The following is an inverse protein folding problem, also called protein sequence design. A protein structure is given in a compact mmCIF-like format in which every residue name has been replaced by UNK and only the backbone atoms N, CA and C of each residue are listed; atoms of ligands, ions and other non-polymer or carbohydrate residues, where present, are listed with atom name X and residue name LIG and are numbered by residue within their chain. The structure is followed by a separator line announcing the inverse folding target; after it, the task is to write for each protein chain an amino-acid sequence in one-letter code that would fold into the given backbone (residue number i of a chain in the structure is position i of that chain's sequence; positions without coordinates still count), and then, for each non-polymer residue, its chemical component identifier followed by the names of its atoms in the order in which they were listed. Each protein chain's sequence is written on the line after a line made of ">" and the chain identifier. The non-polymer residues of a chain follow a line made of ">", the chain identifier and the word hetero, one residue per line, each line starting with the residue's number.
data_IF_880982162947
#
_entry.id   IF_880982162947
#
_cell.length_a   1.000
_cell.length_b   1.000
_cell.length_c   1.000
_cell.angle_alpha   90.00
_cell.angle_beta   90.00
_cell.angle_gamma   90.00
#
_symmetry.space_group_name_H-M   'P 1'
#
loop_
_entity.id
_entity.type
_entity.pdbx_description
1 polymer ?
#
# COMPACT_ATOMS: atom_id res chain seq x y z
N UNK A 1 36.60 27.10 68.13
CA UNK A 1 38.12 27.81 67.95
C UNK A 1 37.00 27.59 66.26
N UNK A 2 37.30 28.40 65.50
CA UNK A 2 37.07 29.01 64.22
C UNK A 2 38.22 28.54 63.13
N UNK A 3 37.98 28.48 61.35
CA UNK A 3 38.60 28.47 60.51
C UNK A 3 38.35 26.92 59.73
N UNK A 4 37.56 27.22 59.07
CA UNK A 4 37.72 27.51 57.12
C UNK A 4 39.08 27.13 56.35
N UNK A 5 38.65 26.31 55.53
CA UNK A 5 39.17 26.77 54.31
C UNK A 5 38.43 25.99 53.12
N UNK A 6 38.52 26.40 51.91
CA UNK A 6 37.61 25.43 50.77
C UNK A 6 38.55 25.86 50.03
N UNK A 7 38.71 24.51 49.09
CA UNK A 7 40.16 24.88 48.22
C UNK A 7 39.52 23.76 46.92
N UNK A 8 38.85 24.44 46.02
CA UNK A 8 38.58 24.58 44.84
C UNK A 8 38.98 23.17 43.92
N UNK A 9 39.14 21.97 43.11
CA UNK A 9 40.11 21.14 42.47
C UNK A 9 39.24 21.14 40.97
N UNK A 10 39.20 22.02 39.57
CA UNK A 10 38.57 21.80 38.75
C UNK A 10 39.08 20.69 37.83
N UNK A 11 38.20 19.59 37.99
CA UNK A 11 38.58 18.39 37.00
C UNK A 11 38.58 18.99 35.47
N UNK A 12 39.60 19.22 34.37
CA UNK A 12 39.16 19.52 33.30
C UNK A 12 38.54 18.25 32.52
N UNK A 13 37.29 18.51 31.90
CA UNK A 13 36.82 17.71 30.83
C UNK A 13 38.17 18.00 30.01
N UNK A 14 38.98 16.53 29.40
CA UNK A 14 39.48 16.19 28.64
C UNK A 14 38.87 16.16 27.12
N UNK A 15 38.38 16.62 26.30
CA UNK A 15 37.47 16.81 25.05
C UNK A 15 38.36 15.94 24.31
N UNK A 16 38.10 14.78 24.15
CA UNK A 16 38.54 13.57 23.43
C UNK A 16 37.58 13.86 21.64
N UNK A 17 38.13 14.89 21.34
CA UNK A 17 38.06 15.10 19.49
C UNK A 17 38.66 14.28 18.71
N UNK A 18 37.49 12.90 18.35
CA UNK A 18 38.15 12.20 16.79
C UNK A 18 38.40 13.38 15.78
N UNK A 19 39.62 12.74 15.19
CA UNK A 19 39.82 13.19 13.79
C UNK A 19 38.98 12.25 12.84
N UNK A 20 38.10 13.48 12.23
CA UNK A 20 37.49 13.27 10.98
C UNK A 20 38.28 14.12 9.79
N UNK A 21 39.12 13.11 9.49
CA UNK A 21 39.59 14.12 8.46
C UNK A 21 39.38 13.52 6.63
N UNK A 22 38.33 14.43 6.68
CA UNK A 22 37.54 14.77 5.34
C UNK A 22 38.65 16.21 4.38
N UNK A 23 38.69 16.25 3.43
CA UNK A 23 39.59 17.64 2.72
C UNK A 23 38.49 17.98 2.12
N UNK A 24 37.90 18.98 1.75
CA UNK A 24 37.25 19.57 1.21
C UNK A 24 37.29 19.72 0.04
N UNK A 25 36.44 19.54 -1.46
CA UNK A 25 36.26 20.21 -2.89
C UNK A 25 35.20 19.85 -3.72
N UNK A 26 34.72 20.58 -4.03
CA UNK A 26 33.56 20.37 -5.44
C UNK A 26 31.89 20.42 -5.31
N UNK A 27 31.23 21.14 -4.77
CA UNK A 27 30.40 22.06 -5.67
C UNK A 27 29.96 20.80 -6.87
N UNK A 28 28.85 19.55 -6.80
CA UNK A 28 28.27 19.30 -7.80
C UNK A 28 27.03 19.61 -8.09
N UNK A 29 26.57 20.57 -8.99
CA UNK A 29 25.47 21.27 -9.71
C UNK A 29 24.62 20.32 -9.90
N UNK A 30 23.18 20.76 -9.84
CA UNK A 30 22.03 20.05 -10.43
C UNK A 30 21.71 19.78 -11.95
N UNK A 31 21.04 18.47 -12.13
CA UNK A 31 19.94 18.45 -12.89
C UNK A 31 20.79 18.06 -15.01
N UNK A 32 19.92 16.89 -15.33
CA UNK A 32 20.39 16.67 -16.67
C UNK A 32 19.56 15.38 -17.03
N UNK A 33 18.33 15.60 -17.22
CA UNK A 33 17.68 14.78 -18.47
C UNK A 33 17.19 13.47 -18.21
N UNK A 34 15.84 13.30 -18.33
CA UNK A 34 14.74 12.85 -18.87
C UNK A 34 14.01 13.83 -19.42
N UNK A 35 14.28 13.68 -20.61
CA UNK A 35 13.18 14.78 -21.48
C UNK A 35 12.66 13.76 -22.71
N UNK A 36 11.53 12.84 -22.04
CA UNK A 36 10.53 12.06 -23.79
C UNK A 36 8.47 12.57 -22.99
N UNK A 37 8.85 13.68 -24.22
CA UNK A 37 7.79 13.41 -24.75
C UNK A 37 6.51 13.95 -24.41
N UNK A 38 6.14 15.12 -24.10
CA UNK A 38 4.49 15.39 -24.27
C UNK A 38 4.80 16.68 -25.41
N UNK A 39 4.36 16.19 -26.70
CA UNK A 39 3.89 16.83 -27.44
C UNK A 39 2.62 17.85 -27.85
N UNK A 40 3.40 18.98 -27.58
CA UNK A 40 2.27 20.26 -27.36
C UNK A 40 1.62 20.47 -28.96
N UNK A 41 -0.24 20.35 -28.75
CA UNK A 41 -1.01 20.64 -29.66
C UNK A 41 -0.73 21.94 -29.95
N UNK A 42 -0.21 22.61 -30.92
CA UNK A 42 -0.36 23.63 -31.92
C UNK A 42 -0.98 23.38 -33.44
N UNK A 43 -1.77 24.24 -33.05
CA UNK A 43 -2.54 24.70 -34.54
C UNK A 43 -1.45 24.91 -35.68
N UNK A 44 -2.14 24.32 -36.72
CA UNK A 44 -0.87 24.46 -38.18
C UNK A 44 -2.28 24.21 -38.95
N UNK A 45 -2.85 25.24 -39.41
CA UNK A 45 -3.45 25.30 -40.41
C UNK A 45 -2.07 25.69 -41.75
N UNK A 46 -2.02 24.60 -42.33
CA UNK A 46 -1.54 24.39 -44.01
C UNK A 46 -2.63 23.63 -44.65
N UNK A 47 -3.06 24.34 -45.81
CA UNK A 47 -4.01 24.39 -46.99
C UNK A 47 -3.01 23.00 -47.51
N UNK A 48 -4.12 22.34 -47.80
CA UNK A 48 -3.57 21.16 -49.21
C UNK A 48 -4.71 19.97 -48.87
N UNK A 49 -5.48 20.44 -50.04
CA UNK A 49 -6.44 19.46 -51.12
C UNK A 49 -6.28 18.31 -50.35
N UNK A 50 -8.27 17.89 -50.18
CA UNK A 50 -8.68 16.85 -50.51
C UNK A 50 -8.50 16.06 -51.05
N UNK A 51 -8.29 14.60 -50.95
CA UNK A 51 -8.14 13.92 -51.66
C UNK A 51 -9.35 12.74 -51.63
N UNK A 52 -10.08 12.68 -52.76
CA UNK A 52 -10.90 12.04 -53.20
C UNK A 52 -10.85 10.37 -53.67
N UNK A 53 -10.92 9.70 -52.94
CA UNK A 53 -10.26 8.07 -52.97
C UNK A 53 -12.08 7.89 -54.57
N UNK A 54 -11.67 7.71 -56.08
CA UNK A 54 -12.88 7.62 -56.44
C UNK A 54 -13.44 6.66 -57.07
N UNK A 55 -13.30 4.83 -56.50
CA UNK A 55 -13.88 3.92 -57.23
C UNK A 55 -14.21 2.77 -56.78
N UNK A 56 -15.67 3.34 -56.32
CA UNK A 56 -16.96 2.14 -56.12
C UNK A 56 -17.90 2.87 -57.06
N UNK A 57 -17.35 1.92 -58.38
CA UNK A 57 -18.73 2.66 -59.26
C UNK A 57 -20.13 1.49 -59.43
N UNK A 58 -20.86 2.12 -59.23
CA UNK A 58 -22.55 1.95 -59.16
C UNK A 58 -22.86 0.56 -59.99
N UNK A 59 -24.00 -0.30 -59.33
CA UNK A 59 -24.21 -0.73 -59.74
C UNK A 59 -26.13 -1.12 -58.99
N UNK A 60 -27.01 0.02 -59.35
CA UNK A 60 -28.38 -0.28 -59.97
C UNK A 60 -29.16 -0.82 -59.53
N UNK A 61 -30.30 -0.78 -58.50
CA UNK A 61 -31.81 -0.70 -58.55
C UNK A 61 -32.25 -2.02 -58.48
N UNK A 62 -31.97 -2.65 -57.65
CA UNK A 62 -33.22 -3.72 -57.20
C UNK A 62 -32.93 -3.79 -55.50
N UNK A 63 -33.34 -3.24 -54.24
CA UNK A 63 -34.59 -4.02 -53.94
C UNK A 63 -35.19 -2.99 -53.81
N UNK A 64 -36.40 -2.48 -54.12
CA UNK A 64 -37.71 -1.21 -53.54
C UNK A 64 -38.35 -2.37 -52.96
N UNK A 65 -38.99 -2.07 -51.95
CA UNK A 65 -40.03 -2.73 -50.93
C UNK A 65 -40.46 -4.26 -50.60
N UNK A 66 -39.96 -4.35 -49.45
CA UNK A 66 -40.89 -5.19 -48.51
C UNK A 66 -40.47 -5.78 -47.13
N UNK A 67 -41.46 -5.59 -46.23
CA UNK A 67 -41.02 -5.74 -44.74
C UNK A 67 -40.49 -5.03 -43.65
N UNK A 68 -41.15 -4.02 -43.01
CA UNK A 68 -41.01 -3.85 -41.82
C UNK A 68 -41.35 -5.52 -41.16
N UNK A 69 -40.29 -6.11 -40.58
CA UNK A 69 -40.00 -6.63 -39.16
C UNK A 69 -39.03 -6.76 -38.31
N UNK A 70 -38.93 -5.38 -37.54
CA UNK A 70 -38.25 -5.45 -36.42
C UNK A 70 -38.45 -6.22 -35.66
N UNK A 71 -38.06 -7.52 -35.59
CA UNK A 71 -37.60 -8.18 -34.21
C UNK A 71 -37.21 -7.50 -33.27
N UNK A 72 -38.01 -7.10 -32.33
CA UNK A 72 -37.73 -7.10 -30.83
C UNK A 72 -37.29 -8.01 -30.40
N UNK A 73 -35.88 -8.14 -30.88
CA UNK A 73 -35.24 -9.03 -29.59
C UNK A 73 -34.99 -8.35 -27.87
N UNK A 74 -35.60 -9.11 -27.05
CA UNK A 74 -35.36 -8.17 -25.63
C UNK A 74 -33.85 -8.56 -25.43
N UNK A 75 -33.41 -7.03 -25.67
CA UNK A 75 -31.77 -7.52 -24.80
C UNK A 75 -31.88 -7.70 -23.42
N UNK A 76 -31.91 -8.81 -23.02
CA UNK A 76 -31.92 -9.43 -21.40
C UNK A 76 -30.19 -8.58 -21.20
N UNK A 77 -31.08 -7.46 -20.26
CA UNK A 77 -29.76 -6.53 -19.38
C UNK A 77 -29.63 -7.46 -18.40
N UNK A 78 -27.61 -8.50 -18.67
CA UNK A 78 -27.44 -9.27 -17.28
C UNK A 78 -27.67 -7.97 -16.07
N UNK A 79 -28.32 -9.15 -14.98
CA UNK A 79 -28.79 -8.50 -13.70
C UNK A 79 -27.41 -8.18 -12.96
N UNK A 80 -27.15 -6.99 -12.33
CA UNK A 80 -25.86 -6.53 -12.30
C UNK A 80 -26.20 -6.94 -10.46
N UNK A 81 -27.02 -8.03 -9.97
CA UNK A 81 -27.12 -8.61 -8.69
C UNK A 81 -25.86 -9.93 -8.45
N UNK A 82 -25.31 -10.67 -9.54
CA UNK A 82 -24.25 -12.01 -8.56
C UNK A 82 -23.22 -10.88 -7.67
N UNK A 83 -22.82 -9.71 -7.53
CA UNK A 83 -21.99 -9.32 -7.31
C UNK A 83 -22.22 -8.88 -5.76
N UNK A 84 -23.06 -8.55 -5.20
CA UNK A 84 -24.04 -8.17 -4.03
C UNK A 84 -24.61 -9.46 -3.35
N UNK A 85 -24.81 -10.40 -4.04
CA UNK A 85 -25.08 -12.20 -3.30
C UNK A 85 -23.56 -12.47 -2.77
N UNK A 86 -22.78 -11.82 -3.14
CA UNK A 86 -21.33 -13.09 -2.86
C UNK A 86 -20.88 -12.07 -1.25
N UNK A 87 -21.21 -10.64 -0.95
CA UNK A 87 -20.76 -9.82 -0.02
C UNK A 87 -21.83 -10.10 1.46
N UNK A 88 -21.42 -9.60 2.54
CA UNK A 88 -22.00 -9.27 3.71
C UNK A 88 -23.08 -8.73 3.83
N UNK A 89 -24.26 -8.78 4.23
CA UNK A 89 -25.69 -7.63 4.66
C UNK A 89 -24.97 -6.30 5.26
N UNK A 90 -25.05 -5.01 4.68
CA UNK A 90 -24.72 -4.51 5.20
C UNK A 90 -25.17 -2.73 4.76
N UNK A 91 -24.91 -1.87 5.38
CA UNK A 91 -25.26 -0.57 4.99
C UNK A 91 -24.19 -0.16 4.31
N UNK A 92 -24.00 -0.01 3.05
CA UNK A 92 -22.89 0.55 1.77
C UNK A 92 -22.73 -0.92 1.11
N UNK A 93 -23.13 -2.09 1.30
CA UNK A 93 -22.68 -3.03 0.40
C UNK A 93 -23.55 -2.94 -1.08
N UNK A 94 -24.79 -2.03 -1.01
CA UNK A 94 -24.95 -1.51 -2.55
C UNK A 94 -24.50 -0.51 -3.08
N UNK A 95 -24.17 0.07 -2.63
CA UNK A 95 -22.74 1.43 -3.03
C UNK A 95 -21.43 0.77 -3.78
N UNK A 96 -20.90 -0.12 -2.83
CA UNK A 96 -19.98 -1.14 -3.24
C UNK A 96 -20.38 -1.53 -4.13
N UNK A 97 -21.40 -2.42 -4.41
CA UNK A 97 -21.64 -3.49 -5.71
C UNK A 97 -21.79 -2.66 -6.87
N UNK A 98 -22.15 -1.33 -6.68
CA UNK A 98 -22.41 -0.64 -7.81
C UNK A 98 -21.30 0.10 -8.25
N UNK A 99 -20.71 0.64 -7.91
CA UNK A 99 -19.72 1.33 -7.88
C UNK A 99 -18.13 0.69 -8.36
N UNK A 100 -17.78 -0.24 -7.90
CA UNK A 100 -16.70 -0.81 -7.57
C UNK A 100 -16.62 -1.61 -9.31
N UNK A 101 -17.65 -2.14 -9.31
CA UNK A 101 -17.65 -3.28 -10.84
C UNK A 101 -17.68 -2.22 -11.73
N UNK A 102 -17.65 -0.64 -12.07
CA UNK A 102 -17.72 -0.22 -13.12
C UNK A 102 -16.13 -0.33 -14.12
N UNK A 103 -15.53 -0.51 -13.50
CA UNK A 103 -13.58 -0.52 -14.13
C UNK A 103 -13.10 -1.58 -13.71
N UNK A 104 -13.15 -2.56 -12.40
CA UNK A 104 -12.31 -3.66 -12.22
C UNK A 104 -13.66 -4.98 -11.59
N UNK A 105 -13.00 -6.36 -11.83
CA UNK A 105 -13.89 -6.76 -10.95
C UNK A 105 -14.15 -6.76 -9.67
N UNK A 106 -15.43 -6.83 -8.60
CA UNK A 106 -15.22 -7.03 -7.48
C UNK A 106 -14.44 -7.72 -7.00
N UNK A 107 -14.12 -8.89 -7.35
CA UNK A 107 -13.29 -10.19 -6.37
C UNK A 107 -11.40 -9.44 -6.27
N UNK A 108 -11.26 -8.11 -7.01
CA UNK A 108 -9.94 -7.45 -6.46
C UNK A 108 -10.63 -6.85 -5.24
N UNK A 109 -11.41 -6.09 -4.85
CA UNK A 109 -11.75 -5.32 -3.58
C UNK A 109 -12.32 -6.69 -2.70
N UNK A 110 -12.83 -7.64 -2.94
CA UNK A 110 -13.45 -8.70 -2.02
C UNK A 110 -12.12 -9.56 -1.48
N UNK A 111 -11.07 -9.82 -2.72
CA UNK A 111 -9.88 -10.32 -2.10
C UNK A 111 -8.93 -9.74 -1.23
N UNK A 112 -8.51 -8.47 -0.60
CA UNK A 112 -8.02 -7.33 0.09
C UNK A 112 -8.70 -7.58 1.23
N UNK A 113 -7.87 -7.17 2.43
CA UNK A 113 -8.67 -7.01 3.72
C UNK A 113 -7.37 -6.07 4.07
N UNK A 114 -7.84 -4.79 4.78
CA UNK A 114 -7.40 -3.80 5.67
C UNK A 114 -7.91 -3.46 6.87
N UNK A 115 -7.18 -2.32 7.67
CA UNK A 115 -7.47 -1.07 8.23
C UNK A 115 -8.47 -0.03 7.91
N UNK A 116 -9.52 0.68 8.48
CA UNK A 116 -9.99 1.85 8.12
C UNK A 116 -9.25 2.74 7.37
N UNK A 117 -7.88 3.14 7.84
CA UNK A 117 -7.43 4.13 7.17
C UNK A 117 -6.82 3.68 6.16
N UNK A 118 -6.46 2.56 5.91
CA UNK A 118 -6.03 1.77 4.79
C UNK A 118 -6.83 1.77 3.43
N UNK A 119 -8.37 1.19 4.36
CA UNK A 119 -9.56 1.38 3.09
C UNK A 119 -10.02 2.87 3.02
N UNK A 120 -9.64 3.71 3.40
CA UNK A 120 -9.87 5.15 2.93
C UNK A 120 -8.93 6.05 2.18
N UNK A 121 -7.80 5.74 2.39
CA UNK A 121 -6.36 5.52 0.93
C UNK A 121 -6.83 4.82 0.33
N UNK A 122 -7.57 3.81 0.01
CA UNK A 122 -7.51 3.20 -1.60
C UNK A 122 -8.99 3.66 -1.96
N UNK A 123 -9.88 3.98 -1.39
CA UNK A 123 -10.97 4.80 -1.92
C UNK A 123 -10.87 5.63 -2.26
N UNK A 124 -9.92 6.75 -1.50
CA UNK A 124 -9.48 7.87 -1.90
C UNK A 124 -8.90 7.99 -3.48
N UNK A 125 -7.89 7.27 -3.51
CA UNK A 125 -7.55 6.99 -4.51
C UNK A 125 -8.04 6.27 -6.05
N UNK A 126 -8.86 5.47 -5.38
CA UNK A 126 -10.56 5.14 -6.48
C UNK A 126 -10.50 6.58 -7.13
N UNK A 127 -11.43 7.46 -6.27
CA UNK A 127 -11.55 8.36 -6.58
C UNK A 127 -10.98 9.65 -7.24
N UNK A 128 -9.67 9.87 -7.01
CA UNK A 128 -8.43 11.10 -6.91
C UNK A 128 -7.62 10.54 -8.24
N UNK A 129 -7.07 9.72 -8.61
CA UNK A 129 -6.48 8.98 -9.40
C UNK A 129 -7.29 8.81 -10.27
N UNK A 130 -8.36 7.18 -10.27
CA UNK A 130 -8.88 6.97 -11.66
C UNK A 130 -10.31 6.85 -11.43
N UNK A 131 -10.79 8.31 -10.88
CA UNK A 131 -11.98 9.12 -11.04
C UNK A 131 -13.52 8.56 -10.77
N UNK A 132 -13.14 7.70 -10.09
CA UNK A 132 -14.13 6.65 -9.73
C UNK A 132 -15.72 7.98 -9.51
N UNK A 133 -16.78 7.76 -9.79
CA UNK A 133 -17.87 8.35 -9.47
C UNK A 133 -18.45 8.25 -8.09
N UNK A 134 -17.77 8.72 -7.15
CA UNK A 134 -17.88 8.35 -5.61
C UNK A 134 -17.93 10.09 -5.09
N UNK A 135 -19.18 10.11 -4.21
CA UNK A 135 -19.43 11.61 -3.51
C UNK A 135 -19.06 11.28 -2.43
N UNK A 136 -18.55 12.34 -1.32
CA UNK A 136 -17.70 12.30 -0.23
C UNK A 136 -18.88 11.65 1.11
N UNK A 137 -20.05 11.68 0.52
CA UNK A 137 -21.19 11.12 1.99
C UNK A 137 -21.00 9.64 1.19
N UNK A 138 -21.24 8.98 0.24
CA UNK A 138 -20.88 7.57 -0.17
C UNK A 138 -19.79 7.19 0.00
N UNK A 139 -18.55 7.75 0.24
CA UNK A 139 -17.06 7.42 0.37
C UNK A 139 -17.05 6.94 2.10
N UNK A 140 -17.46 7.89 3.27
CA UNK A 140 -17.66 7.54 4.17
C UNK A 140 -18.72 6.33 4.74
N UNK A 141 -19.34 5.67 3.96
CA UNK A 141 -20.03 4.49 3.87
C UNK A 141 -19.65 3.59 3.70
N UNK A 142 -19.19 4.04 2.72
CA UNK A 142 -18.21 2.71 1.66
C UNK A 142 -17.12 2.09 2.35
N UNK A 143 -16.06 3.37 2.50
CA UNK A 143 -15.06 2.64 3.78
C UNK A 143 -15.70 2.24 5.03
N UNK A 144 -16.23 2.21 5.94
CA UNK A 144 -17.31 1.86 7.08
C UNK A 144 -17.43 0.55 6.60
N UNK A 145 -18.57 -0.06 5.68
CA UNK A 145 -18.57 -1.31 5.28
C UNK A 145 -17.53 -1.89 5.14
N UNK A 146 -16.21 -1.32 4.26
CA UNK A 146 -15.06 -2.34 3.74
C UNK A 146 -14.12 -2.58 5.15
N UNK A 147 -14.40 -1.77 6.23
CA UNK A 147 -13.47 -1.82 7.18
C UNK A 147 -14.39 -2.92 8.17
N UNK A 148 -15.70 -2.68 8.48
CA UNK A 148 -16.26 -4.04 8.85
C UNK A 148 -16.15 -5.20 8.64
N UNK A 149 -16.65 -5.41 7.19
CA UNK A 149 -16.67 -6.60 6.68
C UNK A 149 -15.26 -7.27 5.77
N UNK A 150 -14.14 -6.46 5.38
CA UNK A 150 -12.85 -6.40 4.73
C UNK A 150 -12.02 -6.41 5.48
N UNK A 151 -12.40 -5.73 7.00
CA UNK A 151 -10.97 -5.24 7.80
C UNK A 151 -10.17 -6.31 8.19
N UNK A 152 -9.16 -6.07 7.89
CA UNK A 152 -7.80 -6.54 8.90
C UNK A 152 -7.83 -6.83 9.97
N UNK A 153 -7.97 -7.92 10.38
CA UNK A 153 -8.02 -8.22 11.90
C UNK A 153 -6.42 -7.54 12.47
N UNK A 154 -5.96 -6.53 12.75
CA UNK A 154 -5.68 -5.29 13.29
C UNK A 154 -4.43 -5.44 12.56
N UNK A 155 -3.60 -4.89 11.55
CA UNK A 155 -2.31 -4.74 11.33
C UNK A 155 -1.49 -4.09 12.63
N UNK A 156 -2.35 -4.00 13.80
CA UNK A 156 -1.12 -3.84 14.79
C UNK A 156 -0.37 -5.32 15.69
N UNK A 157 0.72 -5.86 15.11
CA UNK A 157 1.18 -7.27 15.49
C UNK A 157 2.25 -6.49 17.00
N UNK A 158 1.34 -7.17 18.04
CA UNK A 158 2.27 -6.10 19.24
C UNK A 158 3.76 -6.67 19.31
N UNK A 159 3.74 -7.87 18.91
CA UNK A 159 5.32 -8.61 19.03
C UNK A 159 5.69 -8.28 17.84
N UNK A 160 5.36 -7.24 16.45
CA UNK A 160 6.00 -6.65 15.86
C UNK A 160 6.36 -5.16 16.38
N UNK A 161 5.27 -4.78 17.01
CA UNK A 161 5.49 -3.24 18.62
C UNK A 161 6.72 -3.71 18.81
N UNK A 162 7.25 -4.92 19.55
CA UNK A 162 7.82 -4.82 20.73
C UNK A 162 8.98 -5.11 20.28
N UNK A 163 9.37 -5.83 18.76
CA UNK A 163 10.14 -6.50 18.19
C UNK A 163 11.43 -4.96 17.40
N UNK A 164 10.33 -4.38 16.80
CA UNK A 164 10.71 -2.46 17.02
C UNK A 164 11.47 -1.80 17.57
N UNK A 165 10.78 -2.07 18.81
CA UNK A 165 10.98 -0.88 19.97
C UNK A 165 12.75 -1.51 20.58
N UNK A 166 12.61 -2.88 20.82
CA UNK A 166 13.69 -3.12 22.20
C UNK A 166 14.81 -3.75 20.93
N UNK A 167 14.38 -4.54 19.91
CA UNK A 167 16.00 -5.18 18.92
C UNK A 167 16.58 -4.55 18.93
N UNK A 168 16.60 -3.39 18.17
CA UNK A 168 17.22 -2.51 17.20
C UNK A 168 18.11 -1.78 18.36
N UNK A 169 18.01 -1.92 19.67
CA UNK A 169 18.76 -0.85 20.24
C UNK A 169 20.35 -1.04 20.26
N UNK A 170 20.31 -2.42 20.01
CA UNK A 170 22.12 -3.26 20.03
C UNK A 170 22.81 -3.71 18.49
N UNK A 171 21.28 -3.98 17.32
CA UNK A 171 21.64 -4.65 16.49
C UNK A 171 20.79 -4.70 15.34
N UNK A 172 21.23 -4.58 13.96
CA UNK A 172 20.31 -4.41 13.06
C UNK A 172 19.86 -6.04 12.84
N UNK A 173 18.76 -6.26 12.07
CA UNK A 173 18.01 -7.55 11.44
C UNK A 173 18.68 -8.34 11.26
N UNK A 174 19.88 -8.05 10.58
CA UNK A 174 20.79 -8.84 9.75
C UNK A 174 21.17 -10.12 10.95
N UNK A 175 21.41 -9.98 12.28
CA UNK A 175 21.75 -10.87 12.77
C UNK A 175 21.07 -11.77 13.02
N UNK A 176 19.50 -11.45 12.70
CA UNK A 176 18.47 -12.71 13.05
C UNK A 176 17.37 -12.79 12.35
N UNK A 177 17.58 -12.11 11.15
CA UNK A 177 16.72 -12.44 10.08
C UNK A 177 16.83 -13.22 9.51
N UNK A 178 18.21 -14.13 9.50
CA UNK A 178 18.14 -15.75 8.56
C UNK A 178 17.57 -16.96 9.58
N UNK A 179 17.48 -16.59 11.03
CA UNK A 179 17.20 -17.73 11.61
C UNK A 179 15.76 -17.91 11.14
N UNK A 180 15.45 -19.16 11.26
CA UNK A 180 13.68 -19.92 10.99
C UNK A 180 13.79 -20.98 11.73
N UNK A 181 12.67 -21.11 12.80
CA UNK A 181 12.78 -21.83 14.18
C UNK A 181 11.57 -21.76 14.21
N UNK A 182 11.06 -22.96 14.96
CA UNK A 182 9.93 -22.66 15.65
C UNK A 182 9.46 -21.86 17.34
N UNK A 183 8.66 -21.88 17.80
CA UNK A 183 8.35 -21.16 18.71
C UNK A 183 9.71 -21.42 19.92
N UNK A 184 9.69 -22.54 20.14
CA UNK A 184 10.57 -23.15 21.16
C UNK A 184 11.97 -22.33 21.24
N UNK A 185 12.23 -22.70 19.82
CA UNK A 185 13.49 -22.56 19.21
C UNK A 185 13.64 -20.62 19.26
N UNK A 186 12.22 -19.73 19.07
CA UNK A 186 12.39 -18.44 19.34
C UNK A 186 12.74 -17.94 20.84
N UNK A 187 11.82 -18.68 21.69
CA UNK A 187 11.77 -18.12 22.95
C UNK A 187 13.22 -18.62 23.32
N UNK A 188 14.21 -19.61 23.22
CA UNK A 188 15.28 -19.88 23.28
C UNK A 188 16.18 -18.84 22.50
N UNK A 189 15.89 -18.39 21.73
CA UNK A 189 16.97 -16.97 21.21
C UNK A 189 16.45 -15.93 21.69
N UNK A 190 15.62 -15.65 22.33
CA UNK A 190 15.34 -14.04 23.24
C UNK A 190 15.98 -14.17 24.44
N UNK A 191 15.59 -15.16 25.12
CA UNK A 191 16.40 -15.86 26.67
C UNK A 191 18.50 -15.62 26.40
N UNK A 192 18.62 -15.88 25.56
CA UNK A 192 19.99 -15.94 25.33
C UNK A 192 20.31 -14.71 25.15
N UNK A 193 19.68 -13.92 24.78
CA UNK A 193 19.58 -12.65 24.64
C UNK A 193 19.37 -11.36 25.64
N UNK A 194 18.71 -12.10 26.49
CA UNK A 194 18.55 -11.54 28.31
C UNK A 194 20.07 -11.88 28.87
N UNK A 195 21.10 -12.59 28.77
CA UNK A 195 22.42 -12.92 29.36
C UNK A 195 23.51 -11.91 28.45
N UNK A 196 22.63 -10.96 27.36
CA UNK A 196 23.20 -10.25 26.59
C UNK A 196 23.15 -8.54 26.95
N UNK A 197 22.17 -8.63 27.53
CA UNK A 197 21.47 -6.82 28.23
C UNK A 197 20.25 -6.54 27.74
N UNK A 198 19.89 -7.69 27.57
CA UNK A 198 18.40 -7.83 27.24
C UNK A 198 17.13 -7.61 28.03
N UNK A 199 16.56 -7.08 28.39
CA UNK A 199 15.57 -6.36 29.67
C UNK A 199 14.41 -6.71 29.55
N UNK A 200 13.83 -8.02 29.48
CA UNK A 200 12.59 -8.35 28.88
C UNK A 200 11.54 -9.26 30.07
N UNK A 201 10.44 -9.31 29.76
CA UNK A 201 9.71 -9.54 31.00
C UNK A 201 8.97 -11.15 30.15
N UNK A 202 8.69 -12.03 30.79
CA UNK A 202 8.45 -13.53 30.33
C UNK A 202 7.13 -12.91 29.15
N UNK A 203 6.34 -12.33 29.35
CA UNK A 203 5.14 -11.97 28.48
C UNK A 203 5.48 -11.25 27.61
N UNK A 204 6.56 -10.43 27.92
CA UNK A 204 7.25 -9.95 26.15
C UNK A 204 7.81 -10.78 25.36
N UNK A 205 8.26 -11.48 25.81
CA UNK A 205 9.25 -12.70 25.42
C UNK A 205 8.26 -13.81 24.73
N UNK A 206 6.87 -13.92 25.25
CA UNK A 206 6.48 -14.90 24.66
C UNK A 206 6.16 -14.29 23.42
N UNK A 207 5.23 -12.87 23.83
CA UNK A 207 4.30 -11.80 22.77
C UNK A 207 5.72 -11.83 21.32
N UNK A 208 6.84 -11.76 22.11
CA UNK A 208 7.87 -11.47 20.63
C UNK A 208 8.14 -13.24 19.76
N UNK A 209 8.01 -14.29 20.31
CA UNK A 209 8.38 -15.35 20.08
C UNK A 209 7.02 -15.59 19.54
N UNK A 210 5.64 -15.46 19.53
CA UNK A 210 4.32 -16.02 18.82
C UNK A 210 4.72 -15.25 17.60
N UNK A 211 5.01 -13.78 17.11
CA UNK A 211 5.25 -13.19 16.29
C UNK A 211 6.08 -13.61 14.94
N UNK A 212 7.32 -13.98 15.92
CA UNK A 212 8.60 -14.11 15.30
C UNK A 212 8.19 -15.74 14.60
N UNK A 213 7.54 -16.77 15.46
CA UNK A 213 7.36 -18.26 14.97
C UNK A 213 6.09 -17.89 13.75
N UNK A 214 5.27 -17.22 14.02
CA UNK A 214 4.75 -16.95 12.88
C UNK A 214 4.93 -16.35 11.40
N UNK A 215 6.23 -15.44 11.68
CA UNK A 215 6.83 -14.40 10.39
C UNK A 215 7.92 -15.44 10.08
N UNK A 216 8.24 -16.07 10.68
CA UNK A 216 9.90 -16.75 10.41
C UNK A 216 9.90 -18.27 10.89
N UNK A 217 9.36 -18.81 10.13
CA UNK A 217 8.78 -20.21 10.65
C UNK A 217 10.14 -20.86 10.04
N UNK A 218 10.00 -22.50 10.52
CA UNK A 218 11.07 -23.23 10.29
C UNK A 218 10.83 -23.39 8.96
N UNK A 219 12.09 -23.77 8.09
CA UNK A 219 11.55 -24.36 6.67
C UNK A 219 10.96 -25.62 6.53
N UNK A 220 10.70 -25.91 5.49
CA UNK A 220 10.24 -27.06 5.34
C UNK A 220 10.61 -28.51 5.63
N UNK A 221 12.11 -28.39 5.43
CA UNK A 221 13.27 -29.19 5.35
C UNK A 221 14.23 -29.58 7.04
N UNK A 222 13.59 -28.89 7.76
CA UNK A 222 13.93 -28.96 9.24
C UNK A 222 13.67 -29.08 10.37
#
# INVERSE_FOLDING_TARGET
>A
LALSLAGARLFRATERAANCHGTPASVITKNSRIENNLQTYETILVGGTMVKNPNFSNNNHAIRTLLLLACSLPVAMPASGQDAASMPAGEGRDLVAEQCVSCHAMSTALAKRASQEVWAETVDRMISIYRAPINDADQATIVSYLAEHFGEESSYNPGQQMLAEQCFRCHGDGMWRDLKTDREGWVSALYRMIGRGGVWTEDQINVMADYLAATYPPGADQ
#
